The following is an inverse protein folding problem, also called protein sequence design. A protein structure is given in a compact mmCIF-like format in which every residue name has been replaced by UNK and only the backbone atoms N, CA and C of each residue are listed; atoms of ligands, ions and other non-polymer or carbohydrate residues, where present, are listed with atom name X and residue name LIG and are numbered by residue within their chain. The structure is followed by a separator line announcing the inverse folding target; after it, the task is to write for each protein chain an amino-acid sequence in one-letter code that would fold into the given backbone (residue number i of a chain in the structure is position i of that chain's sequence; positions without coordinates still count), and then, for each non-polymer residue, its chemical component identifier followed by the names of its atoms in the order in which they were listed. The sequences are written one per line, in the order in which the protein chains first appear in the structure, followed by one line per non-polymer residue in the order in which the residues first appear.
data_IF_615087572489
#
_entry.id   IF_615087572489
#
_cell.length_a   1.000
_cell.length_b   1.000
_cell.length_c   1.000
_cell.angle_alpha   90.00
_cell.angle_beta   90.00
_cell.angle_gamma   90.00
#
_symmetry.space_group_name_H-M   'P 1'
#
loop_
_entity.id
_entity.type
_entity.pdbx_description
1 polymer ?
#
# COMPACT_ATOMS: atom_id res chain seq x y z
N UNK A 1 -19.77 -33.60 -8.98
CA UNK A 1 -18.71 -33.10 -8.76
C UNK A 1 -19.14 -31.73 -8.55
N UNK A 2 -18.76 -30.62 -7.23
CA UNK A 2 -19.10 -29.84 -7.15
C UNK A 2 -17.73 -29.08 -7.44
N UNK A 3 -17.71 -28.12 -8.89
CA UNK A 3 -16.29 -27.17 -8.71
C UNK A 3 -16.28 -26.33 -7.69
N UNK A 4 -15.75 -26.57 -6.91
CA UNK A 4 -15.21 -25.36 -5.95
C UNK A 4 -14.47 -24.72 -7.07
N UNK A 5 -15.17 -23.79 -7.21
CA UNK A 5 -15.25 -21.99 -7.79
C UNK A 5 -14.01 -21.26 -6.10
N UNK A 6 -13.21 -21.32 -6.48
CA UNK A 6 -12.12 -20.50 -5.25
C UNK A 6 -12.32 -18.93 -5.92
N UNK A 7 -12.96 -18.50 -4.63
CA UNK A 7 -13.78 -17.27 -5.28
C UNK A 7 -12.53 -15.93 -5.31
N UNK A 8 -11.77 -16.12 -6.59
CA UNK A 8 -10.99 -15.25 -6.34
C UNK A 8 -10.50 -14.06 -5.66
N UNK A 9 -9.37 -14.05 -4.53
CA UNK A 9 -9.66 -12.37 -4.22
C UNK A 9 -9.80 -11.06 -4.65
N UNK A 10 -10.42 -10.73 -4.27
CA UNK A 10 -10.58 -8.89 -4.83
C UNK A 10 -9.57 -7.78 -4.18
N UNK A 11 -9.12 -7.35 -5.58
CA UNK A 11 -8.05 -6.31 -4.95
C UNK A 11 -8.37 -4.56 -5.37
N UNK A 12 -8.68 -3.88 -4.80
CA UNK A 12 -8.27 -2.78 -5.16
C UNK A 12 -7.35 -1.71 -4.88
N UNK A 13 -6.55 -1.36 -6.14
CA UNK A 13 -5.16 -0.56 -5.71
C UNK A 13 -5.64 1.06 -5.35
N UNK A 14 -4.55 1.57 -4.70
CA UNK A 14 -4.94 2.89 -4.16
C UNK A 14 -3.75 3.60 -4.32
N UNK A 15 -4.41 4.65 -5.35
CA UNK A 15 -2.98 5.07 -6.06
C UNK A 15 -2.94 6.92 -5.37
N UNK A 16 -2.00 7.49 -5.24
CA UNK A 16 -1.75 9.11 -4.64
C UNK A 16 -1.17 9.67 -5.33
N UNK A 17 -1.52 11.18 -5.91
CA UNK A 17 -0.76 12.03 -6.13
C UNK A 17 -0.34 13.21 -5.40
N UNK A 18 1.01 13.99 -5.02
CA UNK A 18 1.44 15.06 -4.83
C UNK A 18 2.72 15.59 -5.16
N UNK A 19 2.19 16.96 -6.17
CA UNK A 19 4.10 17.43 -6.97
C UNK A 19 4.39 15.96 -8.54
N UNK A 20 4.07 14.79 -7.53
CA UNK A 20 4.93 14.03 -8.77
C UNK A 20 4.07 12.86 -9.24
N UNK A 21 3.34 13.22 -10.85
CA UNK A 21 2.35 12.39 -11.32
C UNK A 21 3.00 12.48 -12.61
N UNK A 22 4.43 12.20 -12.81
CA UNK A 22 4.81 11.96 -14.13
C UNK A 22 5.04 10.34 -14.32
N UNK A 23 5.15 9.57 -13.19
CA UNK A 23 4.76 8.50 -13.31
C UNK A 23 3.26 7.72 -13.52
N UNK A 24 2.64 7.91 -12.99
CA UNK A 24 0.83 7.92 -13.18
C UNK A 24 0.56 7.04 -14.27
N UNK A 25 1.09 7.33 -15.43
CA UNK A 25 0.81 6.58 -16.46
C UNK A 25 1.34 5.03 -16.69
N UNK A 26 2.37 5.04 -16.58
CA UNK A 26 3.27 4.25 -16.24
C UNK A 26 2.28 3.00 -14.88
N UNK A 27 2.03 3.68 -13.57
CA UNK A 27 1.29 2.97 -12.81
C UNK A 27 0.53 2.44 -13.22
N UNK A 28 -0.39 2.97 -13.47
CA UNK A 28 -1.74 2.60 -13.97
C UNK A 28 -1.68 1.25 -15.01
N UNK A 29 -0.73 1.32 -16.27
CA UNK A 29 -0.37 -0.01 -16.84
C UNK A 29 0.05 -0.88 -16.44
N UNK A 30 1.00 -0.59 -15.14
CA UNK A 30 2.01 -1.57 -14.50
C UNK A 30 0.11 -2.46 -13.70
N UNK A 31 -0.59 -1.95 -13.28
CA UNK A 31 -1.41 -2.40 -12.69
C UNK A 31 -2.22 -3.18 -12.95
N UNK A 32 -2.74 -2.23 -14.37
CA UNK A 32 -4.09 -3.19 -15.19
C UNK A 32 -3.24 -4.06 -16.29
N UNK A 33 -1.76 -4.57 -15.93
CA UNK A 33 -1.00 -5.92 -16.64
C UNK A 33 -0.49 -6.83 -15.02
N UNK A 34 -1.45 -6.57 -13.99
CA UNK A 34 -0.99 -7.55 -13.03
C UNK A 34 -1.40 -8.74 -13.51
N UNK A 35 -0.60 -10.26 -13.07
CA UNK A 35 -0.85 -11.25 -13.24
C UNK A 35 -2.16 -11.46 -12.41
N UNK A 36 -2.63 -11.13 -11.02
CA UNK A 36 -3.67 -11.52 -10.55
C UNK A 36 -4.29 -10.52 -10.71
N UNK A 37 -5.68 -10.33 -11.25
CA UNK A 37 -6.63 -9.21 -11.68
C UNK A 37 -6.77 -8.31 -10.33
N UNK A 38 -6.49 -7.05 -11.11
CA UNK A 38 -6.97 -5.66 -9.84
C UNK A 38 -8.32 -5.28 -10.63
N UNK A 39 -9.66 -5.41 -9.30
CA UNK A 39 -10.89 -4.82 -9.57
C UNK A 39 -10.90 -3.70 -9.54
N UNK A 40 -10.50 -2.79 -9.20
CA UNK A 40 -10.82 -1.16 -9.03
C UNK A 40 -9.64 -0.58 -8.77
N UNK A 41 -9.01 0.58 -9.41
CA UNK A 41 -8.22 1.61 -8.98
C UNK A 41 -8.75 2.56 -8.73
N UNK A 42 -8.32 2.87 -7.30
CA UNK A 42 -8.38 4.13 -6.72
C UNK A 42 -7.55 5.52 -6.66
N UNK A 43 -7.69 6.42 -7.29
CA UNK A 43 -6.90 7.46 -7.23
C UNK A 43 -7.09 9.12 -6.39
N UNK A 44 -5.78 9.15 -5.02
CA UNK A 44 -6.09 10.32 -4.28
C UNK A 44 -5.16 11.23 -4.63
N UNK A 45 -5.86 12.74 -5.48
CA UNK A 45 -5.03 13.38 -5.81
C UNK A 45 -5.27 14.82 -4.14
N UNK A 46 -3.74 15.04 -3.60
CA UNK A 46 -3.58 15.77 -3.10
C UNK A 46 -3.18 17.18 -3.72
N UNK A 47 -4.21 18.40 -3.45
CA UNK A 47 -3.79 19.70 -4.08
C UNK A 47 -2.71 19.93 -4.18
N UNK A 48 -2.12 20.22 -5.47
CA UNK A 48 -0.78 21.50 -5.86
C UNK A 48 -1.03 22.36 -6.38
N UNK A 49 0.11 23.04 -6.69
CA UNK A 49 0.00 24.44 -7.96
C UNK A 49 -0.09 23.47 -9.35
N UNK A 50 0.74 22.71 -9.85
CA UNK A 50 1.18 21.66 -10.84
C UNK A 50 -0.39 21.36 -11.69
N UNK A 51 -0.87 21.12 -13.01
CA UNK A 51 -1.54 20.47 -13.63
C UNK A 51 -1.46 19.27 -13.51
N UNK A 52 -2.29 18.39 -13.51
CA UNK A 52 -2.32 16.80 -13.38
C UNK A 52 -2.66 16.70 -14.55
N UNK A 53 -2.25 15.06 -15.61
CA UNK A 53 -2.97 14.55 -16.77
C UNK A 53 -3.32 13.25 -15.70
N UNK A 54 -4.73 13.44 -15.94
CA UNK A 54 -5.45 12.39 -15.12
C UNK A 54 -6.02 11.55 -16.37
N UNK A 55 -5.59 11.78 -17.27
CA UNK A 55 -6.36 10.63 -18.59
C UNK A 55 -6.07 9.40 -18.27
N UNK A 56 -5.01 8.82 -18.00
CA UNK A 56 -4.72 6.99 -17.61
C UNK A 56 -5.86 6.61 -16.75
N UNK A 57 -6.42 7.53 -15.76
CA UNK A 57 -7.46 7.02 -14.97
C UNK A 57 -8.78 7.17 -15.61
N UNK A 58 -9.14 8.12 -16.20
CA UNK A 58 -10.32 8.72 -17.03
C UNK A 58 -10.45 7.48 -18.02
N UNK A 59 -9.66 7.00 -18.77
CA UNK A 59 -9.63 6.71 -19.33
C UNK A 59 -10.01 5.22 -19.49
N UNK A 60 -9.22 4.70 -18.51
CA UNK A 60 -9.05 3.38 -17.76
C UNK A 60 -10.84 3.11 -16.84
N UNK A 61 -11.84 4.64 -16.48
CA UNK A 61 -12.57 4.33 -16.33
C UNK A 61 -12.34 4.42 -14.38
N UNK A 62 -11.65 4.57 -14.20
CA UNK A 62 -11.39 4.70 -12.81
C UNK A 62 -12.00 5.23 -11.53
N UNK A 63 -12.08 4.99 -10.40
CA UNK A 63 -12.33 5.96 -9.57
C UNK A 63 -11.30 7.15 -9.31
N UNK A 64 -11.62 8.40 -9.40
CA UNK A 64 -10.75 9.68 -9.05
C UNK A 64 -11.63 10.73 -7.90
N UNK A 65 -10.93 11.02 -7.32
CA UNK A 65 -10.91 12.23 -6.18
C UNK A 65 -9.70 12.86 -5.90
N UNK A 66 -10.20 14.15 -6.07
CA UNK A 66 -9.51 15.78 -6.08
C UNK A 66 -9.75 16.18 -4.77
N UNK A 67 -8.71 16.53 -3.99
CA UNK A 67 -9.05 17.42 -2.74
C UNK A 67 -8.09 18.99 -3.07
N UNK A 68 -8.89 19.77 -2.40
CA UNK A 68 -8.80 21.02 -2.60
C UNK A 68 -7.77 21.50 -1.73
N UNK A 69 -7.14 20.67 -0.69
CA UNK A 69 -5.85 21.08 0.11
C UNK A 69 -5.51 19.79 0.19
N UNK A 70 -4.15 19.84 0.68
CA UNK A 70 -2.71 18.71 0.88
C UNK A 70 -3.28 18.29 2.72
N UNK A 71 -3.66 16.78 2.35
CA UNK A 71 -4.42 16.40 3.75
C UNK A 71 -3.29 15.38 4.02
N UNK A 72 -1.66 15.46 3.21
CA UNK A 72 -0.99 14.82 3.18
C UNK A 72 -0.68 12.87 3.04
N UNK A 73 -0.18 12.49 3.44
CA UNK A 73 0.40 11.02 3.39
C UNK A 73 -1.14 9.85 3.77
N UNK A 74 -1.37 10.60 4.65
CA UNK A 74 -2.63 9.29 5.39
C UNK A 74 -3.75 9.66 4.75
N UNK A 75 -4.28 10.34 3.62
CA UNK A 75 -5.09 10.71 2.93
C UNK A 75 -5.52 9.34 1.87
N UNK A 76 -4.56 8.75 1.25
CA UNK A 76 -4.97 7.62 0.89
C UNK A 76 -5.39 6.45 1.68
N UNK A 77 -4.65 6.68 2.98
CA UNK A 77 -5.47 5.28 3.81
C UNK A 77 -7.26 5.80 4.26
N UNK A 78 -7.49 6.99 4.06
CA UNK A 78 -8.83 7.34 4.34
C UNK A 78 -9.76 7.08 3.13
N UNK A 79 -9.02 7.71 2.42
CA UNK A 79 -9.65 7.12 0.82
C UNK A 79 -9.79 5.65 0.93
N UNK A 80 -8.96 4.72 1.22
CA UNK A 80 -8.89 3.38 0.97
C UNK A 80 -10.20 2.64 1.99
N UNK A 81 -10.89 3.46 2.70
CA UNK A 81 -12.37 3.41 3.34
C UNK A 81 -13.56 2.58 2.34
N UNK A 82 -13.29 3.39 1.29
CA UNK A 82 -14.68 3.22 0.11
C UNK A 82 -14.27 1.83 -0.62
N UNK A 83 -12.87 1.35 0.04
CA UNK A 83 -12.98 0.02 -0.90
C UNK A 83 -13.81 -1.54 -0.74
N UNK A 84 -14.03 -1.82 -1.67
CA UNK A 84 -15.44 -2.72 -1.33
C UNK A 84 -14.79 -4.28 -1.84
N UNK A 85 -13.55 -4.63 -1.83
CA UNK A 85 -12.90 -5.80 -2.39
C UNK A 85 -12.32 -6.25 -0.68
N UNK A 86 -11.22 -7.59 -0.60
CA UNK A 86 -10.65 -8.18 -0.07
C UNK A 86 -9.98 -7.70 0.83
N UNK A 87 -8.65 -6.93 -0.48
CA UNK A 87 -7.87 -6.60 -0.39
C UNK A 87 -7.68 -5.20 -0.61
N UNK A 88 -6.76 -4.51 0.01
CA UNK A 88 -6.25 -3.18 -0.38
C UNK A 88 -4.98 -3.39 -0.47
N UNK A 89 -4.59 -2.46 -2.20
CA UNK A 89 -3.16 -2.34 -1.96
C UNK A 89 -2.79 -0.83 -1.90
N UNK A 90 -2.23 -0.02 -1.56
CA UNK A 90 -1.55 0.95 -1.43
C UNK A 90 -0.48 1.56 -1.94
N UNK A 91 0.13 2.15 -3.12
CA UNK A 91 0.90 2.45 -3.88
C UNK A 91 1.70 4.00 -3.79
N UNK A 92 3.10 4.10 -3.25
CA UNK A 92 3.28 5.34 -3.43
C UNK A 92 3.31 5.99 -4.98
N UNK A 93 3.04 7.48 -4.72
CA UNK A 93 3.54 7.92 -6.83
C UNK A 93 4.56 7.65 -6.89
N UNK A 94 5.83 7.12 -6.39
CA UNK A 94 7.06 7.02 -7.32
C UNK A 94 7.18 5.36 -7.57
N UNK A 95 6.67 4.87 -7.21
CA UNK A 95 6.84 3.01 -7.38
C UNK A 95 5.88 2.81 -8.34
N UNK A 96 6.91 1.68 -9.00
CA UNK A 96 6.27 0.96 -10.55
C UNK A 96 6.10 -0.07 -9.76
N UNK A 97 4.86 -1.39 -9.72
CA UNK A 97 4.82 -2.63 -9.46
C UNK A 97 5.43 -3.52 -10.34
N UNK A 98 6.44 -4.39 -10.22
CA UNK A 98 6.26 -5.74 -11.12
C UNK A 98 5.14 -6.51 -11.54
N UNK A 99 4.91 -6.80 -12.46
CA UNK A 99 3.68 -7.52 -13.28
C UNK A 99 2.96 -8.71 -12.39
N UNK A 100 4.06 -9.11 -11.30
CA UNK A 100 3.33 -10.26 -10.43
C UNK A 100 3.46 -9.80 -8.64
N UNK A 101 3.23 -8.28 -8.60
CA UNK A 101 3.19 -8.05 -7.22
C UNK A 101 2.11 -8.34 -6.15
N UNK A 102 0.87 -8.24 -6.98
CA UNK A 102 -0.60 -8.41 -6.77
C UNK A 102 -0.78 -10.18 -6.14
N UNK A 103 0.22 -10.42 -6.89
CA UNK A 103 -0.06 -12.06 -6.88
C UNK A 103 0.79 -12.58 -5.86
N UNK A 104 2.08 -12.28 -5.80
CA UNK A 104 2.71 -12.15 -4.73
C UNK A 104 2.51 -12.16 -3.07
N UNK A 105 1.79 -10.84 -3.31
CA UNK A 105 0.99 -10.28 -2.12
C UNK A 105 0.02 -10.91 -1.19
N UNK A 106 -1.24 -11.45 -2.77
CA UNK A 106 -2.21 -12.63 -2.29
C UNK A 106 -1.46 -14.01 -1.75
N UNK A 107 -0.80 -15.08 -2.24
CA UNK A 107 -0.24 -15.94 -1.90
C UNK A 107 0.65 -15.67 -0.53
N UNK A 108 1.01 -14.94 -0.44
CA UNK A 108 1.95 -14.55 0.44
C UNK A 108 0.97 -14.70 2.36
N UNK A 109 -0.16 -14.01 1.51
CA UNK A 109 -0.60 -13.64 2.87
C UNK A 109 -1.93 -14.43 3.20
N UNK A 110 -2.34 -15.75 2.55
CA UNK A 110 -2.25 -16.42 2.94
C UNK A 110 -1.68 -17.68 4.15
N UNK A 111 -0.26 -17.56 3.92
CA UNK A 111 0.51 -18.03 4.98
C UNK A 111 0.75 -17.02 5.81
N UNK A 112 1.16 -16.27 6.04
CA UNK A 112 1.60 -14.71 6.81
C UNK A 112 0.68 -13.66 6.40
N UNK A 113 -0.71 -13.29 7.11
CA UNK A 113 -1.40 -13.06 7.13
C UNK A 113 -0.64 -11.40 7.92
N UNK A 114 -1.40 -10.20 7.45
CA UNK A 114 -1.31 -8.85 8.00
C UNK A 114 -0.63 -8.03 7.28
N UNK A 115 0.11 -7.16 7.82
CA UNK A 115 0.34 -5.84 6.43
C UNK A 115 1.78 -6.30 6.25
N UNK A 116 1.38 -6.35 4.69
CA UNK A 116 2.63 -6.92 3.59
C UNK A 116 3.48 -4.72 2.98
N UNK A 117 4.56 -5.12 2.96
CA UNK A 117 4.93 -3.86 2.13
C UNK A 117 6.18 -4.21 1.39
N UNK A 118 6.82 -3.73 0.48
CA UNK A 118 7.81 -3.65 -0.48
C UNK A 118 9.02 -4.25 -0.23
N UNK A 119 8.94 -2.85 1.20
CA UNK A 119 9.97 -2.66 1.85
C UNK A 119 10.16 -3.52 3.07
N UNK A 120 10.85 -3.26 3.84
CA UNK A 120 10.92 -3.31 5.25
C UNK A 120 12.57 -3.22 5.89
N UNK A 121 11.97 -2.75 7.53
CA UNK A 121 13.39 -2.34 8.38
C UNK A 121 12.41 -3.23 9.57
N UNK A 122 14.24 -4.00 9.85
CA UNK A 122 13.96 -4.26 11.50
C UNK A 122 15.28 -3.31 12.41
N UNK A 123 14.24 -2.96 13.37
CA UNK A 123 15.09 -2.11 14.49
C UNK A 123 16.68 -2.87 15.27
N UNK A 124 17.72 -2.86 15.16
CA UNK A 124 18.82 -3.24 15.80
C UNK A 124 18.47 -2.67 17.67
N UNK A 125 18.07 -1.51 17.89
CA UNK A 125 17.96 -0.60 19.32
C UNK A 125 16.65 0.06 19.10
N UNK A 126 16.30 1.14 20.25
CA UNK A 126 15.35 2.17 19.97
C UNK A 126 15.87 3.23 18.69
N UNK A 127 16.00 3.34 17.95
CA UNK A 127 16.65 4.62 17.20
C UNK A 127 16.13 4.03 15.85
N UNK A 128 15.18 5.23 15.45
CA UNK A 128 14.89 4.72 14.09
C UNK A 128 15.93 5.30 12.78
N UNK A 129 16.11 4.86 11.47
CA UNK A 129 17.04 5.17 10.52
C UNK A 129 18.07 4.61 10.58
N UNK A 130 18.83 3.25 11.53
CA UNK A 130 19.76 2.64 11.61
C UNK A 130 19.91 1.93 9.89
N UNK A 131 20.79 2.69 9.38
CA UNK A 131 21.00 2.33 7.73
C UNK A 131 21.89 0.35 8.19
N UNK A 132 21.42 -0.44 7.41
CA UNK A 132 22.48 -1.72 6.79
C UNK A 132 21.82 -2.99 6.60
N UNK A 133 22.31 -4.14 7.47
CA UNK A 133 21.61 -5.34 6.79
C UNK A 133 20.38 -5.75 7.32
N UNK A 134 19.62 -4.64 8.17
CA UNK A 134 18.34 -5.07 8.64
C UNK A 134 17.40 -4.50 7.40
N UNK A 135 17.23 -4.17 6.29
CA UNK A 135 17.06 -3.69 5.10
C UNK A 135 16.39 -4.60 4.52
N UNK A 136 15.48 -4.95 4.40
CA UNK A 136 15.04 -6.08 3.05
C UNK A 136 13.91 -5.11 1.75
N UNK A 137 14.33 -5.49 0.75
CA UNK A 137 13.56 -5.28 -0.54
C UNK A 137 14.25 -4.03 -0.86
N UNK A 138 15.50 -3.32 -0.77
CA UNK A 138 15.84 -1.89 -1.10
C UNK A 138 17.06 -2.78 -2.43
N UNK A 139 17.67 -2.99 -2.48
CA UNK A 139 18.86 -3.27 -3.36
C UNK A 139 18.79 -4.98 -3.98
N UNK A 140 17.98 -5.72 -2.76
CA UNK A 140 18.13 -7.73 -3.43
C UNK A 140 17.05 -7.52 -3.28
N UNK A 141 16.05 -8.42 -3.84
CA UNK A 141 15.04 -8.90 -3.93
C UNK A 141 15.12 -10.35 -2.78
N UNK A 142 14.07 -10.51 -1.88
CA UNK A 142 13.87 -11.32 -1.23
C UNK A 142 13.48 -12.54 -1.70
N UNK A 143 13.97 -14.21 -1.24
CA UNK A 143 13.67 -15.08 -1.36
C UNK A 143 13.08 -15.93 -0.83
N UNK A 144 12.41 -15.12 0.69
CA UNK A 144 11.62 -15.96 1.25
C UNK A 144 10.99 -14.63 2.04
N UNK A 145 9.89 -14.89 2.62
CA UNK A 145 9.33 -14.34 3.33
C UNK A 145 9.66 -13.52 4.49
N UNK A 146 10.08 -12.12 4.84
CA UNK A 146 10.60 -11.92 5.90
C UNK A 146 9.84 -10.90 6.64
N UNK A 147 9.50 -11.15 8.27
CA UNK A 147 9.80 -10.63 9.40
C UNK A 147 9.91 -9.15 9.45
N UNK A 148 9.41 -7.83 9.85
CA UNK A 148 9.70 -6.50 10.12
C UNK A 148 9.15 -6.21 10.75
N UNK A 149 9.80 -5.08 11.28
CA UNK A 149 9.49 -4.34 12.23
C UNK A 149 8.25 -3.21 11.79
N UNK A 150 8.89 -2.19 10.66
CA UNK A 150 8.32 -1.28 9.35
C UNK A 150 8.37 -2.04 7.87
N UNK A 151 6.92 -1.65 7.39
CA UNK A 151 7.23 -1.93 6.01
C UNK A 151 6.92 -0.58 5.54
N UNK A 152 7.19 -0.21 4.39
CA UNK A 152 6.65 0.96 3.70
C UNK A 152 7.05 0.56 2.01
N UNK A 153 6.62 1.87 0.94
CA UNK A 153 6.67 2.05 -0.50
C UNK A 153 5.34 1.34 -1.13
N UNK A 154 4.90 -0.09 -0.58
CA UNK A 154 3.56 -0.60 -0.98
C UNK A 154 3.27 -1.27 0.11
N UNK A 155 1.56 -1.12 0.30
CA UNK A 155 1.50 -1.77 1.48
C UNK A 155 -0.09 -2.63 0.86
N UNK A 156 -0.06 -3.61 1.42
CA UNK A 156 -0.67 -4.95 0.81
C UNK A 156 -1.16 -5.45 2.12
N UNK A 157 -2.81 -5.46 2.25
CA UNK A 157 -3.18 -5.63 3.63
C UNK A 157 -5.13 -6.12 3.05
N UNK A 158 -5.64 -6.90 4.31
CA UNK A 158 -6.86 -7.35 4.25
C UNK A 158 -7.48 -5.94 4.68
N UNK A 159 -8.70 -5.65 4.13
CA UNK A 159 -9.52 -4.51 4.27
C UNK A 159 -9.44 -4.17 5.65
N UNK A 160 -10.00 -4.80 6.52
CA UNK A 160 -11.02 -4.94 7.95
C UNK A 160 -9.39 -4.27 8.86
N UNK A 161 -8.14 -4.60 8.12
CA UNK A 161 -7.07 -3.58 9.16
C UNK A 161 -7.50 -2.29 9.11
N UNK A 162 -7.83 -1.79 7.69
CA UNK A 162 -8.10 -0.70 7.84
C UNK A 162 -8.52 0.35 9.52
N UNK A 163 -9.29 -0.75 10.08
CA UNK A 163 -10.01 -0.40 11.47
C UNK A 163 -9.02 -0.41 12.35
N UNK A 164 -8.48 -0.89 12.18
CA UNK A 164 -6.61 -1.33 12.98
C UNK A 164 -6.20 -0.01 13.28
N UNK A 165 -5.72 0.60 11.58
CA UNK A 165 -4.83 1.71 10.84
C UNK A 165 -5.80 2.53 12.26
N UNK A 166 -7.12 3.24 11.85
CA UNK A 166 -7.53 3.89 12.54
C UNK A 166 -8.29 4.05 14.16
N UNK A 167 -7.64 2.84 14.54
CA UNK A 167 -7.83 2.87 16.20
C UNK A 167 -7.04 3.79 17.12
N UNK A 168 -5.95 4.62 16.73
CA UNK A 168 -6.00 6.06 17.25
C UNK A 168 -5.10 6.60 15.70
N UNK A 169 -5.05 7.61 16.79
CA UNK A 169 -4.77 9.34 15.66
C UNK A 169 -3.01 9.26 16.39
N UNK A 170 -2.50 10.08 15.11
CA UNK A 170 -1.01 10.54 15.94
C UNK A 170 -1.18 11.63 16.84
N UNK A 171 -0.83 12.37 18.15
CA UNK A 171 -0.90 13.16 19.06
C UNK A 171 -0.63 14.67 18.43
N UNK A 172 0.12 14.91 17.67
CA UNK A 172 0.90 15.87 16.92
C UNK A 172 0.31 16.21 15.53
N UNK A 173 -0.61 17.83 16.00
CA UNK A 173 -1.11 18.27 14.49
C UNK A 173 -0.65 17.84 13.03
N UNK A 174 1.03 18.02 13.16
CA UNK A 174 1.93 18.16 11.63
C UNK A 174 1.91 16.35 11.68
N UNK A 175 1.57 15.36 11.93
CA UNK A 175 2.30 14.36 11.63
C UNK A 175 1.18 13.17 10.92
N UNK A 176 0.04 13.85 10.38
CA UNK A 176 -0.44 13.64 9.02
C UNK A 176 0.58 13.89 7.49
N UNK A 177 1.50 14.51 7.66
CA UNK A 177 2.33 14.16 6.54
C UNK A 177 3.23 13.59 6.05
N UNK A 178 3.82 12.61 6.95
CA UNK A 178 4.90 11.52 7.44
C UNK A 178 4.24 10.25 8.61
N UNK A 179 4.81 9.48 8.65
CA UNK A 179 4.92 8.54 9.10
C UNK A 179 4.03 7.61 9.47
N UNK A 180 2.90 6.79 8.01
CA UNK A 180 1.69 6.48 8.56
C UNK A 180 2.67 4.59 8.21
N UNK A 181 3.55 4.70 7.50
CA UNK A 181 4.66 3.13 8.11
C UNK A 181 4.78 2.88 9.06
N UNK A 182 5.61 3.72 9.71
CA UNK A 182 5.80 2.80 11.34
C UNK A 182 4.11 3.33 11.88
N UNK A 183 3.14 4.11 11.78
CA UNK A 183 2.01 4.35 12.46
C UNK A 183 1.13 2.75 11.88
N UNK A 184 1.18 2.56 10.90
CA UNK A 184 0.50 1.29 10.78
C UNK A 184 0.83 -0.28 10.88
N UNK A 185 2.08 -0.59 10.71
CA UNK A 185 3.41 -1.10 11.16
C UNK A 185 3.45 -1.51 13.10
N UNK A 186 3.16 -0.58 13.42
CA UNK A 186 2.65 -0.44 15.26
C UNK A 186 1.67 -0.61 15.49
N UNK A 187 0.72 -0.58 14.77
CA UNK A 187 -1.11 -0.68 14.91
C UNK A 187 -1.24 -1.94 15.05
N UNK A 188 -0.72 -2.69 13.80
CA UNK A 188 -0.51 -4.14 13.15
C UNK A 188 -0.03 -5.03 14.63
N UNK A 189 0.83 -4.58 14.73
CA UNK A 189 1.75 -5.41 16.34
C UNK A 189 0.71 -5.06 17.36
N UNK A 190 0.41 -3.77 17.74
CA UNK A 190 0.01 -3.63 18.99
C UNK A 190 -1.71 -4.30 18.86
N UNK A 191 -2.17 -4.63 18.01
CA UNK A 191 -3.64 -4.72 18.00
C UNK A 191 -4.29 -6.39 17.34
N UNK A 192 -3.41 -6.71 16.90
CA UNK A 192 -3.59 -8.24 16.25
C UNK A 192 -2.24 -8.95 17.02
N UNK A 193 -2.55 -10.05 15.97
CA UNK A 193 -1.47 -11.22 16.51
C UNK A 193 -1.17 -12.06 14.71
N UNK A 194 -1.36 -10.72 14.30
CA UNK A 194 -0.68 -10.24 12.47
C UNK A 194 0.74 -10.14 12.58
N UNK A 195 1.15 -10.52 11.27
CA UNK A 195 2.58 -9.45 11.84
C UNK A 195 2.50 -8.50 10.58
N UNK A 196 4.06 -7.96 10.71
CA UNK A 196 4.37 -7.10 9.14
C UNK A 196 5.50 -7.74 8.40
N UNK A 197 5.38 -7.84 7.00
CA UNK A 197 6.64 -8.73 6.51
C UNK A 197 6.74 -7.91 5.13
N UNK A 198 8.14 -8.67 4.32
CA UNK A 198 8.50 -8.18 3.38
C UNK A 198 7.90 -9.14 2.59
N UNK A 199 7.35 -9.52 0.80
CA UNK A 199 6.97 -10.44 0.58
C UNK A 199 8.43 -11.37 -0.40
N UNK A 200 8.81 -12.40 -0.76
CA UNK A 200 9.81 -13.01 -1.89
C UNK A 200 10.12 -12.01 -3.00
#
# INVERSE_FOLDING_TARGET
MVKNYWLMKTVSVILNGYKRNHTLREQVEAIENQTHKVDTIMYWQNTSQLRYDLSPLVDGGHDIAVSTKNYGVWARFAYALNAKTDYVCVIDDDTIPGDRWIENCVNTYETHPGLLGTIGLIFENDTYGVLGENRFGWDNNNTEVKKVDIVGHNWFFHRDLLSVFWRELPSVDESFLVGEDIHFSHMIQKYTDRGTWVPP
#
